data_IF_680833830101
#
_entry.id   IF_680833830101
#
_cell.length_a   1.000
_cell.length_b   1.000
_cell.length_c   1.000
_cell.angle_alpha   90.00
_cell.angle_beta   90.00
_cell.angle_gamma   90.00
#
_symmetry.space_group_name_H-M   'P 1'
#
loop_
_entity.id
_entity.type
_entity.pdbx_description
1 polymer ?
#
# COMPACT_ATOMS: atom_id res chain seq x y z
N UNK A 1 12.15 5.57 4.95
CA UNK A 1 11.17 4.55 5.22
C UNK A 1 10.95 4.03 6.43
N UNK A 2 9.23 4.30 6.88
CA UNK A 2 8.37 4.16 8.49
C UNK A 2 8.57 2.42 8.09
N UNK A 3 9.53 2.38 9.36
CA UNK A 3 9.81 1.12 9.26
C UNK A 3 8.26 -0.02 10.26
N UNK A 4 7.99 1.73 10.95
CA UNK A 4 6.70 1.03 11.83
C UNK A 4 5.79 0.63 11.18
N UNK A 5 5.60 1.47 10.12
CA UNK A 5 4.17 1.41 9.15
C UNK A 5 4.26 -0.10 8.69
N UNK A 6 5.86 -0.90 7.90
CA UNK A 6 5.37 -1.73 7.71
C UNK A 6 5.31 -2.81 8.60
N UNK A 7 5.97 -2.67 9.74
CA UNK A 7 5.87 -3.79 10.92
C UNK A 7 4.25 -3.73 11.18
N UNK A 8 3.33 -2.29 11.15
CA UNK A 8 1.75 -2.62 11.67
C UNK A 8 0.87 -3.11 10.75
N UNK A 9 1.69 -2.97 9.12
CA UNK A 9 1.08 -3.57 7.83
C UNK A 9 1.37 -5.59 8.01
N UNK A 10 2.04 -6.02 8.39
CA UNK A 10 2.21 -7.04 9.10
C UNK A 10 1.40 -8.09 10.36
N UNK A 11 1.68 -6.54 11.41
CA UNK A 11 0.50 -7.43 12.59
C UNK A 11 -0.85 -7.36 11.93
N UNK A 12 -1.05 -6.22 11.33
CA UNK A 12 -2.90 -6.46 10.63
C UNK A 12 -3.14 -7.51 10.11
N UNK A 13 -2.42 -8.02 8.58
CA UNK A 13 -2.51 -9.32 8.17
C UNK A 13 -2.25 -10.34 9.16
N UNK A 14 -1.31 -10.62 10.19
CA UNK A 14 -1.35 -11.40 11.29
C UNK A 14 -2.87 -12.26 12.17
N UNK A 15 -3.20 -10.65 11.71
CA UNK A 15 -4.46 -10.20 13.10
C UNK A 15 -5.68 -11.21 12.01
N UNK A 16 -5.51 -10.44 11.07
CA UNK A 16 -7.00 -10.79 10.19
C UNK A 16 -6.62 -12.67 10.11
N UNK A 17 -5.32 -13.24 9.87
CA UNK A 17 -5.44 -14.62 9.59
C UNK A 17 -6.20 -15.03 11.09
N UNK A 18 -5.83 -14.64 12.23
CA UNK A 18 -6.25 -15.15 13.42
C UNK A 18 -7.64 -15.11 13.13
N UNK A 19 -8.27 -13.83 12.94
CA UNK A 19 -9.77 -13.70 12.88
C UNK A 19 -10.47 -14.89 11.96
N UNK A 20 -9.86 -14.97 10.76
CA UNK A 20 -10.37 -16.01 10.31
C UNK A 20 -10.57 -17.79 10.57
N UNK A 21 -9.43 -17.70 11.03
CA UNK A 21 -9.05 -19.25 11.99
C UNK A 21 -10.07 -19.58 12.79
N UNK A 22 -10.57 -18.40 13.65
CA UNK A 22 -11.63 -17.77 15.03
C UNK A 22 -12.78 -18.12 14.17
N UNK A 23 -13.00 -17.25 13.05
CA UNK A 23 -14.03 -17.79 12.27
C UNK A 23 -14.47 -19.28 12.00
N UNK A 24 -13.49 -19.84 11.15
CA UNK A 24 -13.86 -21.05 11.03
C UNK A 24 -14.33 -22.55 12.26
N UNK A 25 -13.72 -21.85 13.34
CA UNK A 25 -13.78 -22.37 14.57
C UNK A 25 -15.67 -22.25 14.81
N UNK A 26 -15.88 -21.04 15.25
CA UNK A 26 -17.14 -21.04 15.75
C UNK A 26 -18.52 -21.19 14.44
N UNK A 27 -18.38 -21.29 12.99
CA UNK A 27 -19.08 -22.02 11.91
C UNK A 27 -18.80 -23.15 12.13
N UNK A 28 -17.61 -24.09 12.64
CA UNK A 28 -18.40 -25.59 12.92
C UNK A 28 -18.56 -25.94 14.22
N UNK A 29 -18.36 -25.10 14.92
CA UNK A 29 -19.11 -25.28 16.44
C UNK A 29 -20.91 -25.07 16.39
N UNK A 30 -20.84 -23.53 15.41
CA UNK A 30 -22.38 -23.57 15.10
C UNK A 30 -23.40 -24.80 14.12
N UNK A 31 -22.67 -25.52 13.88
CA UNK A 31 -23.12 -26.10 12.49
C UNK A 31 -23.32 -27.32 13.50
N UNK A 32 -22.43 -27.75 14.52
CA UNK A 32 -22.54 -29.24 15.56
C UNK A 32 -23.37 -28.74 16.41
N UNK A 33 -23.94 -27.59 16.73
CA UNK A 33 -24.96 -27.11 17.73
C UNK A 33 -26.47 -27.49 16.94
N UNK A 34 -26.48 -26.56 15.62
CA UNK A 34 -27.56 -27.07 14.65
C UNK A 34 -27.62 -28.66 14.38
N UNK A 35 -26.52 -29.76 14.27
CA UNK A 35 -27.04 -31.11 14.04
C UNK A 35 -27.97 -31.41 15.28
N UNK A 36 -27.11 -31.14 16.67
CA UNK A 36 -27.46 -31.82 17.31
C UNK A 36 -28.65 -31.25 17.94
N UNK A 37 -29.37 -29.95 17.78
CA UNK A 37 -30.86 -29.77 17.83
C UNK A 37 -31.77 -30.11 17.17
N UNK A 38 -31.58 -30.54 15.64
CA UNK A 38 -32.47 -31.48 14.71
C UNK A 38 -32.04 -32.76 15.17
N UNK A 39 -30.97 -33.71 15.98
CA UNK A 39 -31.85 -35.02 16.18
C UNK A 39 -32.01 -35.23 17.26
N UNK A 40 -31.89 -33.87 18.40
CA UNK A 40 -33.30 -33.92 19.65
C UNK A 40 -34.47 -33.34 19.93
N UNK A 41 -34.89 -32.65 18.87
CA UNK A 41 -35.73 -32.28 18.01
C UNK A 41 -37.41 -33.08 18.24
N UNK A 42 -37.46 -34.40 18.59
CA UNK A 42 -38.20 -35.03 18.24
C UNK A 42 -38.46 -35.85 19.85
N UNK A 43 -37.55 -36.17 20.46
CA UNK A 43 -37.18 -36.83 21.83
C UNK A 43 -36.93 -35.74 22.91
N UNK A 44 -36.19 -35.25 23.11
CA UNK A 44 -36.02 -33.78 24.04
C UNK A 44 -35.54 -32.29 23.45
N UNK A 45 -37.55 -31.99 23.36
CA UNK A 45 -37.35 -30.29 22.70
C UNK A 45 -36.67 -29.66 23.50
N UNK A 46 -36.82 -29.30 24.99
CA UNK A 46 -35.82 -28.42 25.56
C UNK A 46 -34.23 -28.56 24.81
N UNK A 47 -34.00 -29.47 25.02
CA UNK A 47 -32.43 -29.41 25.06
C UNK A 47 -32.43 -29.30 23.42
N UNK A 48 -33.18 -29.94 22.72
CA UNK A 48 -33.10 -29.39 20.94
C UNK A 48 -32.89 -27.59 20.97
N UNK A 49 -33.93 -26.55 21.94
CA UNK A 49 -34.46 -25.51 21.67
C UNK A 49 -32.69 -25.21 22.93
N UNK A 50 -32.46 -25.34 23.24
CA UNK A 50 -31.29 -25.11 23.81
C UNK A 50 -30.01 -25.01 22.83
N UNK A 51 -29.35 -25.97 22.14
CA UNK A 51 -28.69 -26.40 21.27
C UNK A 51 -28.76 -25.07 19.98
N UNK A 52 -30.61 -25.01 19.41
CA UNK A 52 -30.59 -23.88 18.73
C UNK A 52 -30.44 -22.74 18.85
N UNK A 53 -30.24 -22.34 20.45
CA UNK A 53 -29.89 -20.70 20.97
C UNK A 53 -28.39 -20.45 20.84
N UNK A 54 -27.23 -21.88 20.96
CA UNK A 54 -26.28 -21.49 21.40
C UNK A 54 -25.85 -21.27 19.53
N UNK A 55 -26.59 -22.12 18.85
CA UNK A 55 -26.00 -21.88 17.42
C UNK A 55 -26.42 -20.36 17.02
N UNK A 56 -27.60 -20.17 16.90
CA UNK A 56 -27.57 -18.63 16.82
C UNK A 56 -26.94 -17.95 17.47
N UNK A 57 -26.35 -18.00 18.70
CA UNK A 57 -25.68 -16.49 19.34
C UNK A 57 -23.87 -16.80 18.66
N UNK A 58 -23.84 -17.93 18.01
CA UNK A 58 -22.03 -18.27 17.71
C UNK A 58 -22.84 -18.01 16.06
N UNK A 59 -23.79 -17.72 15.51
CA UNK A 59 -23.63 -17.09 14.32
C UNK A 59 -23.65 -15.44 14.46
N UNK A 60 -24.55 -14.86 15.06
CA UNK A 60 -24.32 -13.45 15.34
C UNK A 60 -22.71 -13.61 16.03
N UNK A 61 -22.23 -13.99 16.77
CA UNK A 61 -20.64 -13.94 16.86
C UNK A 61 -19.63 -14.01 15.54
N UNK A 62 -20.09 -14.84 14.85
CA UNK A 62 -19.82 -14.85 13.52
C UNK A 62 -19.61 -13.64 12.33
N UNK A 63 -20.70 -13.17 12.35
CA UNK A 63 -21.32 -11.90 11.95
C UNK A 63 -20.26 -10.93 12.20
N UNK A 64 -20.23 -10.55 13.25
CA UNK A 64 -19.55 -9.77 13.89
C UNK A 64 -18.13 -9.68 13.24
N UNK A 65 -17.50 -10.86 14.09
CA UNK A 65 -15.97 -11.15 13.32
C UNK A 65 -15.80 -11.02 11.94
N UNK A 66 -17.05 -11.19 10.89
CA UNK A 66 -16.85 -11.12 9.61
C UNK A 66 -16.57 -9.45 9.25
N UNK A 67 -16.99 -8.54 9.90
CA UNK A 67 -17.54 -6.95 9.93
C UNK A 67 -15.99 -6.24 10.36
N UNK A 68 -15.50 -7.35 11.01
CA UNK A 68 -14.16 -7.06 11.78
C UNK A 68 -12.93 -7.52 10.90
N UNK A 69 -13.16 -8.46 10.10
CA UNK A 69 -12.45 -9.00 8.88
C UNK A 69 -11.95 -7.80 7.73
N UNK A 70 -13.37 -7.38 7.71
CA UNK A 70 -13.90 -6.29 6.82
C UNK A 70 -12.86 -5.06 6.79
N UNK A 71 -12.90 -4.48 8.21
CA UNK A 71 -12.71 -3.41 8.31
C UNK A 71 -10.76 -3.26 8.86
N UNK A 72 -10.69 -5.07 9.04
CA UNK A 72 -8.94 -5.02 8.86
C UNK A 72 -8.30 -4.78 7.50
N UNK A 73 -9.22 -5.55 6.35
CA UNK A 73 -9.11 -5.71 5.21
C UNK A 73 -8.80 -3.81 4.69
N UNK A 74 -9.72 -3.00 5.26
CA UNK A 74 -10.27 -1.91 4.87
C UNK A 74 -8.84 -1.07 5.27
N UNK A 75 -8.58 -1.26 6.39
CA UNK A 75 -7.27 -0.44 7.37
C UNK A 75 -6.14 -1.23 5.94
N UNK A 76 -5.73 -2.49 5.98
CA UNK A 76 -4.41 -3.10 5.71
C UNK A 76 -4.75 -2.37 3.93
N UNK A 77 -5.49 -2.19 3.23
CA UNK A 77 -5.36 -1.12 1.65
C UNK A 77 -4.88 0.16 2.49
N UNK A 78 -5.40 0.72 3.08
CA UNK A 78 -4.97 2.46 3.48
C UNK A 78 -3.76 2.12 3.83
N UNK A 79 -3.13 1.13 4.80
CA UNK A 79 -1.86 1.45 5.13
C UNK A 79 -0.78 1.19 4.35
N UNK A 80 -1.04 -0.12 2.75
CA UNK A 80 -0.55 -0.05 1.72
C UNK A 80 -0.11 1.29 0.79
N UNK A 81 -1.41 1.64 0.85
CA UNK A 81 -1.39 2.85 -0.47
C UNK A 81 -0.59 4.15 0.56
N UNK A 82 -0.55 4.12 1.68
CA UNK A 82 0.26 5.09 2.72
C UNK A 82 1.54 4.84 2.36
N UNK A 83 1.95 3.68 2.26
CA UNK A 83 3.56 3.43 1.92
C UNK A 83 4.00 3.39 0.53
N UNK A 84 2.92 3.28 -0.59
CA UNK A 84 3.17 3.43 -1.51
C UNK A 84 3.47 5.15 -1.82
N UNK A 85 2.59 5.86 -1.00
CA UNK A 85 2.49 7.44 -1.61
C UNK A 85 3.92 7.68 -1.13
N UNK A 86 4.13 7.11 0.20
CA UNK A 86 5.98 7.50 0.81
C UNK A 86 6.95 7.48 0.16
N UNK A 87 6.55 6.30 -0.87
CA UNK A 87 7.78 5.92 -1.45
C UNK A 87 7.94 6.63 -3.08
N UNK A 88 6.27 6.94 -3.57
CA UNK A 88 6.24 7.83 -4.64
C UNK A 88 6.79 9.31 -4.46
N UNK A 89 6.70 9.54 -2.92
CA UNK A 89 6.72 10.90 -2.55
C UNK A 89 8.63 11.13 -2.54
N UNK A 90 9.32 9.95 -2.66
CA UNK A 90 10.85 10.23 -2.39
C UNK A 90 11.36 9.97 -3.64
N UNK A 91 10.53 9.45 -4.88
CA UNK A 91 11.16 9.02 -6.46
C UNK A 91 10.60 10.62 -6.70
N UNK A 92 9.85 11.39 -6.52
CA UNK A 92 10.06 12.64 -6.71
C UNK A 92 10.89 13.66 -6.62
N UNK A 93 11.18 13.40 -5.23
CA UNK A 93 12.37 14.47 -4.43
C UNK A 93 13.48 13.76 -5.17
N UNK A 94 13.95 12.67 -5.43
CA UNK A 94 15.17 12.04 -6.34
C UNK A 94 15.25 13.01 -8.24
N UNK A 95 14.02 13.11 -8.51
CA UNK A 95 13.60 13.83 -9.87
C UNK A 95 13.66 15.55 -9.19
N UNK A 96 13.59 15.86 -8.80
CA UNK A 96 13.83 17.29 -8.61
C UNK A 96 15.15 17.63 -8.13
N UNK A 97 15.85 16.98 -7.16
CA UNK A 97 17.41 16.66 -7.29
C UNK A 97 17.72 16.33 -8.66
N UNK A 98 17.68 15.95 -9.29
CA UNK A 98 18.07 15.41 -10.83
C UNK A 98 18.17 16.78 -11.71
N UNK A 99 16.84 17.44 -11.82
CA UNK A 99 17.03 18.85 -12.37
C UNK A 99 18.09 19.49 -11.56
N UNK A 100 18.72 19.67 -10.43
CA UNK A 100 19.62 20.32 -10.12
C UNK A 100 20.83 19.79 -10.52
N UNK A 101 21.12 18.97 -10.61
CA UNK A 101 22.55 18.28 -11.22
C UNK A 101 22.83 18.48 -12.65
N UNK A 102 21.38 18.17 -13.18
CA UNK A 102 21.31 18.20 -14.43
C UNK A 102 21.37 19.90 -14.91
N UNK A 103 21.11 21.12 -14.21
CA UNK A 103 21.66 22.21 -14.24
C UNK A 103 23.16 22.44 -14.23
N UNK A 104 23.65 21.53 -13.29
CA UNK A 104 25.19 21.94 -12.94
C UNK A 104 25.94 21.19 -14.01
N UNK A 105 25.76 20.39 -14.58
CA UNK A 105 26.37 19.28 -15.62
C UNK A 105 26.32 20.28 -16.73
N UNK A 106 25.10 20.93 -17.32
CA UNK A 106 25.08 22.18 -18.66
C UNK A 106 25.13 23.45 -18.12
N UNK A 107 25.91 24.42 -17.76
CA UNK A 107 26.24 25.59 -17.27
C UNK A 107 25.92 26.49 -18.82
N UNK A 108 26.30 26.01 -19.75
CA UNK A 108 26.18 26.48 -21.16
C UNK A 108 24.48 26.63 -21.66
N UNK A 109 23.67 26.32 -20.91
CA UNK A 109 22.60 26.28 -21.52
C UNK A 109 21.13 27.70 -21.23
N UNK A 110 22.45 28.49 -21.11
CA UNK A 110 21.97 29.94 -20.63
C UNK A 110 21.28 30.15 -19.64
N UNK A 111 20.99 31.60 -19.15
CA UNK A 111 20.51 32.28 -17.62
C UNK A 111 18.56 32.03 -17.76
N UNK A 112 17.86 32.04 -18.85
CA UNK A 112 16.54 31.95 -19.04
C UNK A 112 16.10 30.24 -18.41
N UNK A 113 16.67 29.56 -18.99
CA UNK A 113 16.93 27.90 -18.81
C UNK A 113 17.21 27.63 -17.68
N UNK A 114 18.73 28.50 -17.16
CA UNK A 114 19.19 28.26 -15.44
C UNK A 114 18.02 29.23 -14.23
N UNK A 115 17.21 30.09 -14.86
CA UNK A 115 15.99 30.60 -13.56
C UNK A 115 14.86 29.70 -13.73
N UNK A 116 14.31 29.03 -14.79
CA UNK A 116 13.26 28.12 -14.84
C UNK A 116 13.60 27.07 -13.78
N UNK A 117 14.46 26.31 -14.04
CA UNK A 117 14.84 25.43 -12.84
C UNK A 117 15.07 25.94 -11.27
N UNK A 118 15.48 26.71 -11.25
CA UNK A 118 15.78 27.39 -9.38
C UNK A 118 14.13 27.79 -9.43
N UNK A 119 13.57 28.42 -10.06
CA UNK A 119 11.83 28.60 -9.93
C UNK A 119 11.27 27.03 -9.53
N UNK A 120 11.38 26.02 -10.94
CA UNK A 120 10.51 24.56 -10.26
C UNK A 120 10.91 24.69 -9.17
N UNK A 121 12.53 23.97 -9.06
CA UNK A 121 13.20 23.58 -7.72
C UNK A 121 12.55 24.51 -6.82
N UNK A 122 12.56 25.90 -6.23
CA UNK A 122 11.96 26.46 -5.35
C UNK A 122 10.33 26.63 -4.92
N UNK A 123 9.84 26.46 -6.29
CA UNK A 123 8.24 25.86 -6.30
C UNK A 123 8.01 24.77 -5.60
N UNK A 124 8.99 23.43 -5.60
CA UNK A 124 9.04 22.11 -5.06
C UNK A 124 8.87 22.33 -3.56
N UNK A 125 10.05 22.73 -2.84
CA UNK A 125 10.03 23.11 -1.75
C UNK A 125 9.63 23.84 -1.07
N UNK A 126 8.75 24.68 -1.49
CA UNK A 126 7.80 25.77 -1.11
C UNK A 126 6.73 25.03 -0.88
N UNK A 127 5.78 24.20 -1.80
CA UNK A 127 4.94 23.23 -2.30
C UNK A 127 5.20 21.93 -1.01
N UNK A 128 6.09 21.33 -0.91
CA UNK A 128 6.25 20.01 0.07
C UNK A 128 7.27 20.14 1.01
N UNK A 129 6.81 19.72 2.28
CA UNK A 129 7.49 19.97 3.06
C UNK A 129 8.57 18.20 3.70
N UNK A 130 9.65 19.02 2.62
CA UNK A 130 10.74 17.41 2.08
C UNK A 130 11.77 17.30 3.76
N UNK A 131 11.78 16.01 4.86
CA UNK A 131 12.38 15.97 5.84
C UNK A 131 14.18 16.13 5.02
N UNK A 132 14.61 16.76 5.69
CA UNK A 132 16.45 16.72 5.11
C UNK A 132 17.20 15.83 4.80
N UNK A 133 16.91 14.33 5.78
CA UNK A 133 17.71 13.08 5.61
C UNK A 133 17.15 12.24 4.24
N UNK A 134 16.27 13.25 3.69
CA UNK A 134 15.47 12.80 2.30
C UNK A 134 16.26 13.46 0.87
N UNK A 135 16.49 14.77 1.61
CA UNK A 135 17.21 15.16 0.43
C UNK A 135 18.35 15.20 0.28
N UNK A 136 19.35 14.45 1.29
CA UNK A 136 20.63 14.43 1.23
C UNK A 136 20.29 13.01 0.40
N UNK A 137 20.26 11.59 0.55
CA UNK A 137 19.48 10.66 0.32
C UNK A 137 19.36 10.60 -1.50
N UNK A 138 18.05 11.57 -1.69
CA UNK A 138 17.76 11.87 -3.07
C UNK A 138 19.07 12.49 -3.95
N UNK A 139 19.82 13.45 -3.12
CA UNK A 139 21.08 13.82 -4.31
C UNK A 139 21.75 12.79 -4.34
N UNK A 140 22.35 11.76 -4.05
CA UNK A 140 22.96 10.42 -4.38
C UNK A 140 21.94 9.67 -5.43
N UNK A 141 21.02 9.56 -5.58
CA UNK A 141 20.11 8.99 -6.27
C UNK A 141 20.34 9.98 -7.61
N UNK A 142 19.96 11.49 -7.85
CA UNK A 142 19.55 12.30 -8.77
C UNK A 142 20.66 11.88 -9.92
N UNK A 143 21.72 11.50 -9.61
CA UNK A 143 22.82 11.03 -10.82
C UNK A 143 22.13 9.89 -11.73
N UNK A 144 21.51 8.53 -10.85
CA UNK A 144 21.11 7.56 -11.09
C UNK A 144 19.93 7.87 -12.33
N UNK A 145 18.90 8.49 -11.80
CA UNK A 145 17.75 9.41 -12.52
C UNK A 145 18.14 10.14 -13.54
N UNK A 146 19.21 10.79 -13.65
CA UNK A 146 19.70 11.58 -15.20
C UNK A 146 20.52 10.09 -15.83
N UNK A 147 21.33 9.06 -15.67
CA UNK A 147 21.11 8.07 -16.46
C UNK A 147 19.91 7.15 -17.13
N UNK A 148 19.26 6.99 -16.35
CA UNK A 148 17.86 6.79 -16.63
C UNK A 148 17.24 7.53 -17.56
N UNK A 149 16.74 9.12 -17.67
CA UNK A 149 17.21 9.95 -18.94
C UNK A 149 17.34 9.36 -20.04
N UNK A 150 18.15 9.84 -19.70
CA UNK A 150 19.82 9.36 -21.56
C UNK A 150 18.93 7.95 -22.01
N UNK A 151 18.67 6.81 -20.87
CA UNK A 151 18.97 5.63 -21.44
C UNK A 151 17.64 5.39 -22.10
N UNK A 152 16.74 6.36 -21.74
CA UNK A 152 14.88 6.81 -22.50
C UNK A 152 15.30 7.14 -23.19
N UNK A 153 15.90 8.57 -23.61
CA UNK A 153 16.23 8.99 -24.87
C UNK A 153 17.02 8.17 -26.02
N UNK A 154 17.69 7.52 -25.42
CA UNK A 154 18.46 6.13 -26.37
C UNK A 154 17.58 5.44 -26.91
N UNK A 155 16.46 4.99 -25.90
CA UNK A 155 15.36 3.69 -26.27
C UNK A 155 14.80 4.48 -27.72
N UNK A 156 13.82 5.73 -27.18
CA UNK A 156 13.49 6.43 -27.98
C UNK A 156 13.67 6.47 -29.13
N UNK A 157 15.21 6.98 -29.52
CA UNK A 157 15.80 6.98 -30.72
C UNK A 157 16.01 6.20 -31.74
N UNK A 158 16.27 5.12 -31.05
CA UNK A 158 16.58 3.07 -31.57
C UNK A 158 14.62 3.04 -32.21
N UNK A 159 13.99 3.23 -31.53
CA UNK A 159 12.55 3.01 -31.82
C UNK A 159 12.48 3.99 -33.12
N UNK A 160 12.54 5.30 -33.05
CA UNK A 160 12.01 5.93 -34.04
C UNK A 160 12.60 5.53 -35.44
N UNK A 161 14.22 5.13 -35.50
CA UNK A 161 15.18 4.71 -36.50
C UNK A 161 14.66 3.24 -37.53
N UNK A 162 13.31 2.54 -36.26
CA UNK A 162 13.27 1.67 -36.62
C UNK A 162 11.80 1.62 -38.06
N UNK A 163 11.13 2.81 -37.58
CA UNK A 163 9.95 3.09 -38.19
C UNK A 163 10.08 3.88 -39.87
N UNK A 164 11.56 4.13 -39.85
CA UNK A 164 11.97 4.81 -41.02
C UNK A 164 12.83 4.18 -42.23
N UNK A 165 12.78 2.66 -41.82
CA UNK A 165 13.47 1.83 -42.68
C UNK A 165 12.44 0.58 -42.84
N UNK A 166 11.03 1.06 -43.68
CA UNK A 166 10.30 0.37 -44.33
C UNK A 166 9.65 1.00 -45.24
#
# INVERSE_FOLDING_TARGET
>A
MNKELHRFLVQTRTFRGKIRLWQGKLRNRAEHYRNLSAVNATRFSAIAQQYAKESEQLEKISQHLERMDVLLEMLEMKVETALYIDYIAQELVNVVEALREFKKETPFLGAELTMLLDELYTSFYTSFKVPEPVIIQAREKAVEVLQEADQLIRAREKEGKSSIKT
#
